data_IF_747108077527
#
_entry.id   IF_747108077527
#
_cell.length_a   1.000
_cell.length_b   1.000
_cell.length_c   1.000
_cell.angle_alpha   90.00
_cell.angle_beta   90.00
_cell.angle_gamma   90.00
#
_symmetry.space_group_name_H-M   'P 1'
#
loop_
_entity.id
_entity.type
_entity.pdbx_description
1 polymer ?
#
# COMPACT_ATOMS: atom_id res chain seq x y z
N UNK A 1 -0.17 88.85 6.24
CA UNK A 1 -0.39 89.39 7.97
C UNK A 1 -0.69 88.87 8.63
N UNK A 2 0.33 88.82 9.80
CA UNK A 2 0.16 88.16 10.60
C UNK A 2 -0.78 88.61 10.97
N UNK A 3 -1.15 87.71 12.21
CA UNK A 3 -1.22 88.44 13.59
C UNK A 3 -1.14 87.07 14.91
N UNK A 4 -0.35 87.41 15.81
CA UNK A 4 -0.04 87.64 17.44
C UNK A 4 -1.74 87.00 18.26
N UNK A 5 -1.81 85.60 18.70
CA UNK A 5 -1.66 85.34 19.98
C UNK A 5 -3.20 86.18 21.12
N UNK A 6 -3.87 84.94 21.40
CA UNK A 6 -3.61 85.11 22.93
C UNK A 6 -5.39 83.64 23.03
N UNK A 7 -4.68 82.93 24.29
CA UNK A 7 -4.39 82.45 25.44
C UNK A 7 -5.05 81.88 25.92
N UNK A 8 -5.32 80.15 26.28
CA UNK A 8 -6.20 80.15 27.57
C UNK A 8 -5.69 78.45 27.61
N UNK A 9 -5.11 78.11 28.86
CA UNK A 9 -4.47 77.30 29.58
C UNK A 9 -5.43 75.56 29.48
N UNK A 10 -4.82 74.80 28.78
CA UNK A 10 -4.87 73.88 29.38
C UNK A 10 -3.64 72.93 30.47
N UNK A 11 -4.51 72.44 31.29
CA UNK A 11 -3.33 72.02 32.25
C UNK A 11 -2.32 71.33 32.69
N UNK A 12 -0.87 71.59 32.70
CA UNK A 12 0.32 70.36 32.82
C UNK A 12 -0.12 69.23 33.45
N UNK A 13 0.21 68.23 33.06
CA UNK A 13 0.41 67.03 33.69
C UNK A 13 1.65 65.73 33.11
N UNK A 14 2.38 65.50 33.61
CA UNK A 14 3.51 65.10 33.21
C UNK A 14 4.73 65.42 32.39
N UNK A 15 5.51 66.19 33.26
CA UNK A 15 6.92 66.23 32.18
C UNK A 15 7.13 64.57 31.85
N UNK A 16 8.26 63.97 30.99
CA UNK A 16 8.84 62.97 30.72
C UNK A 16 9.79 62.46 32.10
N UNK A 17 8.75 61.79 32.55
CA UNK A 17 9.65 61.64 33.89
C UNK A 17 10.90 60.32 33.97
N UNK A 18 11.70 60.62 34.76
CA UNK A 18 13.23 60.46 34.23
C UNK A 18 13.71 59.49 33.83
N UNK A 19 14.70 58.95 33.15
CA UNK A 19 15.66 57.87 33.05
C UNK A 19 16.25 57.30 34.70
N UNK A 20 15.34 56.38 35.22
CA UNK A 20 16.21 56.21 36.27
C UNK A 20 16.20 54.47 36.14
N UNK A 21 17.84 54.20 36.97
CA UNK A 21 19.11 53.09 36.93
C UNK A 21 17.78 52.29 36.89
N UNK A 22 17.36 51.91 37.83
CA UNK A 22 16.09 50.95 38.13
C UNK A 22 15.16 50.42 36.76
N UNK A 23 14.68 51.30 36.39
CA UNK A 23 13.51 51.11 35.36
C UNK A 23 14.43 50.71 33.44
N UNK A 24 15.64 50.91 34.19
CA UNK A 24 16.33 50.27 32.72
C UNK A 24 16.86 48.92 32.93
N UNK A 25 17.04 48.73 34.44
CA UNK A 25 17.75 47.79 35.04
C UNK A 25 16.19 46.39 34.43
N UNK A 26 14.91 47.33 35.00
CA UNK A 26 14.05 46.31 34.65
C UNK A 26 13.71 45.80 33.09
N UNK A 27 13.83 46.82 32.69
CA UNK A 27 13.23 46.77 31.09
C UNK A 27 14.58 45.52 30.35
N UNK A 28 16.10 45.63 31.09
CA UNK A 28 16.61 45.02 30.75
C UNK A 28 16.26 43.69 30.60
N UNK A 29 15.86 43.44 31.91
CA UNK A 29 15.26 41.84 32.45
C UNK A 29 14.05 41.51 32.13
N UNK A 30 13.22 42.04 31.30
CA UNK A 30 12.02 42.05 30.89
C UNK A 30 12.60 41.61 29.40
N UNK A 31 13.02 42.32 28.10
CA UNK A 31 14.28 42.04 27.19
C UNK A 31 14.97 40.74 27.14
N UNK A 32 15.64 40.73 28.00
CA UNK A 32 16.38 39.19 28.59
C UNK A 32 15.95 38.49 28.99
N UNK A 33 14.67 38.51 29.66
CA UNK A 33 13.81 37.20 29.49
C UNK A 33 12.89 36.99 28.46
N UNK A 34 12.15 38.08 27.67
CA UNK A 34 11.55 38.14 25.96
C UNK A 34 13.16 37.60 25.19
N UNK A 35 13.79 37.74 25.42
CA UNK A 35 14.86 37.20 24.43
C UNK A 35 15.05 36.15 24.37
N UNK A 36 15.53 35.33 25.99
CA UNK A 36 15.71 34.29 26.32
C UNK A 36 14.35 33.24 26.21
N UNK A 37 13.11 33.85 26.14
CA UNK A 37 11.75 33.27 26.08
C UNK A 37 11.66 32.73 24.03
N UNK A 38 11.75 33.87 23.22
CA UNK A 38 12.31 33.95 21.93
C UNK A 38 13.13 32.76 21.99
N UNK A 39 14.41 33.12 22.13
CA UNK A 39 15.02 31.83 21.77
C UNK A 39 15.24 30.49 22.56
N UNK A 40 14.19 30.42 23.30
CA UNK A 40 13.87 28.89 23.58
C UNK A 40 12.98 28.30 22.92
N UNK A 41 11.93 29.06 22.74
CA UNK A 41 10.43 28.58 21.90
C UNK A 41 11.08 28.69 20.36
N UNK A 42 12.40 29.42 19.79
CA UNK A 42 12.57 29.25 18.27
C UNK A 42 13.84 27.60 18.66
N UNK A 43 14.36 27.70 19.49
CA UNK A 43 15.27 26.45 19.67
C UNK A 43 14.17 25.30 19.78
N UNK A 44 13.34 25.10 20.16
CA UNK A 44 12.29 24.04 20.53
C UNK A 44 11.31 23.60 19.58
N UNK A 45 10.92 25.02 18.64
CA UNK A 45 10.20 24.80 17.59
C UNK A 45 11.42 23.88 16.38
N UNK A 46 12.63 24.68 16.45
CA UNK A 46 13.82 23.96 15.32
C UNK A 46 13.60 22.31 15.56
N UNK A 47 14.19 22.05 16.98
CA UNK A 47 14.08 20.62 17.07
C UNK A 47 12.86 19.89 16.64
N UNK A 48 11.94 20.40 17.06
CA UNK A 48 10.63 19.96 16.73
C UNK A 48 10.28 19.41 15.12
N UNK A 49 10.71 20.53 14.39
CA UNK A 49 10.73 20.54 13.37
C UNK A 49 11.78 19.20 12.65
N UNK A 50 12.88 19.37 12.77
CA UNK A 50 13.89 18.21 12.64
C UNK A 50 13.27 17.03 12.97
N UNK A 51 12.80 16.89 14.20
CA UNK A 51 12.34 15.70 14.65
C UNK A 51 10.59 15.19 13.89
N UNK A 52 9.82 15.80 13.34
CA UNK A 52 8.99 15.86 12.65
C UNK A 52 8.65 15.27 11.21
N UNK A 53 9.99 16.23 10.44
CA UNK A 53 10.71 16.02 9.21
C UNK A 53 11.31 14.42 9.12
N UNK A 54 11.99 14.30 10.07
CA UNK A 54 12.33 12.54 10.24
C UNK A 54 11.59 11.89 10.20
N UNK A 55 10.49 11.77 11.09
CA UNK A 55 9.54 10.63 11.07
C UNK A 55 8.38 10.93 10.01
N UNK A 56 8.51 11.93 9.49
CA UNK A 56 7.64 11.45 8.25
C UNK A 56 8.74 11.44 6.88
N UNK A 57 9.96 11.28 6.88
CA UNK A 57 10.45 10.92 5.90
C UNK A 57 10.41 9.31 6.18
N UNK A 58 10.75 8.86 7.16
CA UNK A 58 10.63 7.29 7.53
C UNK A 58 9.51 6.66 7.74
N UNK A 59 8.60 7.53 8.23
CA UNK A 59 7.26 7.17 7.79
C UNK A 59 6.55 6.49 6.27
N UNK A 60 7.43 7.55 5.26
CA UNK A 60 7.05 7.84 3.92
C UNK A 60 7.72 6.47 3.71
N UNK A 61 8.70 6.25 3.84
CA UNK A 61 9.83 5.10 3.39
C UNK A 61 9.20 3.44 3.54
N UNK A 62 8.67 3.86 5.29
CA UNK A 62 7.82 2.64 5.57
C UNK A 62 6.66 2.47 4.42
N UNK A 63 6.16 3.16 4.44
CA UNK A 63 4.75 2.97 3.79
C UNK A 63 4.92 2.60 1.95
N UNK A 64 6.22 3.46 1.30
CA UNK A 64 6.80 2.64 0.30
C UNK A 64 7.44 1.72 0.23
N UNK A 65 8.02 0.60 1.24
CA UNK A 65 8.54 -0.23 1.40
C UNK A 65 7.94 -0.94 1.14
N UNK A 66 6.51 -0.75 2.07
CA UNK A 66 5.37 -1.96 1.78
C UNK A 66 4.36 -1.69 0.63
N UNK A 67 4.13 -0.71 0.06
CA UNK A 67 3.89 -0.84 -1.50
C UNK A 67 4.56 -1.54 -2.45
N UNK A 68 5.90 -1.03 -2.38
CA UNK A 68 6.70 -2.31 -2.85
C UNK A 68 6.65 -3.94 -2.93
N UNK A 69 6.56 -4.17 -1.81
CA UNK A 69 6.03 -5.35 -1.27
C UNK A 69 4.89 -6.50 -2.14
N UNK A 70 3.55 -5.45 -2.07
CA UNK A 70 2.44 -5.54 -2.29
C UNK A 70 2.37 -5.38 -3.82
N UNK A 71 3.11 -4.28 -4.43
CA UNK A 71 3.23 -4.55 -5.97
C UNK A 71 3.94 -5.89 -6.55
N UNK A 72 5.08 -6.31 -5.60
CA UNK A 72 5.69 -7.34 -6.13
C UNK A 72 4.93 -9.15 -6.17
N UNK A 73 4.19 -8.92 -4.91
CA UNK A 73 3.73 -10.07 -4.53
C UNK A 73 2.72 -10.63 -5.69
N UNK A 74 2.00 -9.89 -6.33
CA UNK A 74 0.91 -10.45 -7.15
C UNK A 74 2.01 -11.10 -8.96
N UNK A 75 3.51 -10.84 -8.77
CA UNK A 75 4.16 -11.36 -9.95
C UNK A 75 5.03 -12.84 -9.39
N UNK A 76 5.74 -12.34 -8.38
CA UNK A 76 6.65 -13.34 -7.97
C UNK A 76 5.89 -13.98 -7.04
N UNK A 77 5.01 -13.69 -6.34
CA UNK A 77 4.63 -14.42 -4.64
C UNK A 77 5.52 -13.49 -3.79
N UNK A 78 4.44 -13.59 -2.44
CA UNK A 78 5.05 -12.86 -1.35
C UNK A 78 5.85 -13.34 -0.72
N UNK A 79 6.20 -14.33 -0.45
CA UNK A 79 7.05 -15.29 -0.10
C UNK A 79 8.66 -14.70 -0.80
N UNK A 80 8.61 -15.01 -2.38
CA UNK A 80 10.36 -14.67 -3.06
C UNK A 80 10.50 -13.15 -2.73
N UNK A 81 9.28 -12.70 -2.50
CA UNK A 81 9.21 -10.95 -2.76
C UNK A 81 9.70 -10.38 -1.31
N UNK A 82 10.10 -11.03 -0.62
CA UNK A 82 9.99 -10.56 1.16
C UNK A 82 11.59 -11.00 1.12
N UNK A 83 12.10 -12.33 0.62
CA UNK A 83 13.33 -12.90 1.25
C UNK A 83 14.40 -11.99 0.74
N UNK A 84 14.72 -11.72 -0.08
CA UNK A 84 16.09 -10.35 -0.09
C UNK A 84 15.31 -8.69 0.59
N UNK A 85 14.06 -8.84 0.38
CA UNK A 85 14.10 -7.42 0.39
C UNK A 85 14.88 -6.76 2.18
N UNK A 86 14.03 -6.93 2.91
CA UNK A 86 14.59 -6.85 4.05
C UNK A 86 16.46 -6.90 4.39
N UNK A 87 16.97 -7.39 3.78
CA UNK A 87 18.55 -7.65 3.75
C UNK A 87 19.13 -6.18 2.93
N UNK A 88 18.31 -6.63 1.66
CA UNK A 88 18.91 -5.16 0.35
C UNK A 88 18.37 -4.34 0.87
N UNK A 89 17.45 -3.91 1.43
CA UNK A 89 16.85 -2.64 1.85
C UNK A 89 17.80 -1.91 3.28
N UNK A 90 18.08 -3.14 4.11
CA UNK A 90 19.16 -2.56 5.21
C UNK A 90 20.24 -2.25 4.11
N UNK A 91 21.12 -2.43 3.72
CA UNK A 91 22.16 -2.43 2.69
C UNK A 91 22.32 -0.95 1.81
N UNK A 92 20.64 -0.55 1.71
CA UNK A 92 20.40 0.49 0.57
C UNK A 92 20.34 1.31 1.80
N UNK A 93 20.02 1.51 3.19
CA UNK A 93 19.71 2.85 3.73
C UNK A 93 20.93 2.95 4.50
N UNK A 94 21.93 1.70 4.84
CA UNK A 94 23.12 2.34 5.24
C UNK A 94 24.36 3.10 4.02
N UNK A 95 24.01 2.84 3.08
CA UNK A 95 24.61 2.99 2.01
C UNK A 95 24.09 4.56 1.86
N UNK A 96 23.23 4.91 1.84
CA UNK A 96 22.70 6.35 1.71
C UNK A 96 22.88 6.65 3.15
N UNK A 97 22.89 6.95 4.35
CA UNK A 97 22.89 6.92 5.55
C UNK A 97 24.53 8.26 5.36
N UNK A 98 25.42 6.72 5.36
CA UNK A 98 27.03 6.66 5.42
C UNK A 98 27.54 7.56 4.14
N UNK A 99 27.05 7.29 2.84
CA UNK A 99 27.40 8.31 1.67
C UNK A 99 26.65 9.52 2.05
N UNK A 100 25.50 9.96 2.52
CA UNK A 100 24.98 11.08 2.57
C UNK A 100 26.10 12.56 2.33
N UNK A 101 27.07 12.73 2.62
CA UNK A 101 28.48 14.03 2.34
C UNK A 101 28.53 13.54 0.83
N UNK A 102 28.67 12.13 0.60
CA UNK A 102 29.29 12.30 -1.00
C UNK A 102 28.03 12.61 -1.71
N UNK A 103 26.87 12.05 -1.71
CA UNK A 103 25.35 12.56 -2.62
C UNK A 103 25.53 13.64 -2.58
N UNK A 104 25.41 14.69 -1.36
CA UNK A 104 25.34 16.30 -1.51
C UNK A 104 26.38 16.89 -2.06
N UNK A 105 28.08 16.07 -1.92
CA UNK A 105 29.06 16.78 -3.12
C UNK A 105 28.59 16.46 -4.42
N UNK A 106 28.64 15.29 -4.90
CA UNK A 106 28.50 14.67 -6.00
C UNK A 106 27.01 15.22 -7.02
N UNK A 107 25.63 15.40 -6.46
CA UNK A 107 24.87 15.90 -7.02
C UNK A 107 24.42 17.35 -7.23
N UNK A 108 23.86 17.85 -8.10
CA UNK A 108 24.03 19.24 -8.69
C UNK A 108 22.67 19.64 -8.03
N UNK A 109 21.72 19.22 -6.74
CA UNK A 109 20.39 19.15 -6.08
C UNK A 109 20.79 18.39 -4.93
N UNK A 110 19.92 19.25 -3.72
CA UNK A 110 19.50 18.27 -2.78
C UNK A 110 19.00 17.05 -2.61
N UNK A 111 19.43 16.00 -1.28
CA UNK A 111 18.90 14.93 -1.43
C UNK A 111 17.41 14.92 -1.03
N UNK A 112 17.35 15.36 -0.91
CA UNK A 112 15.41 15.74 -0.50
C UNK A 112 14.95 16.22 -1.84
N UNK A 113 15.36 16.89 -2.62
CA UNK A 113 14.79 17.16 -3.88
C UNK A 113 14.93 16.16 -4.96
N UNK A 114 15.51 14.88 -4.76
CA UNK A 114 15.91 13.88 -5.46
C UNK A 114 14.40 12.47 -5.24
N UNK A 115 13.95 12.96 -4.00
CA UNK A 115 12.84 12.11 -3.63
C UNK A 115 11.55 11.97 -4.41
N UNK A 116 11.03 13.06 -4.79
CA UNK A 116 9.96 13.03 -5.43
C UNK A 116 10.10 12.42 -7.04
N UNK A 117 11.33 12.89 -7.26
CA UNK A 117 11.78 12.33 -8.84
C UNK A 117 11.83 11.32 -8.78
N UNK A 118 12.54 10.46 -8.13
CA UNK A 118 12.68 8.90 -7.56
C UNK A 118 10.90 8.40 -7.93
N UNK A 119 10.27 8.94 -6.53
CA UNK A 119 8.76 8.03 -6.64
C UNK A 119 7.77 8.01 -7.21
N UNK A 120 8.07 9.59 -7.80
CA UNK A 120 7.14 9.31 -9.43
C UNK A 120 7.45 8.75 -10.52
N UNK A 121 8.56 8.31 -10.37
CA UNK A 121 8.89 7.27 -11.69
C UNK A 121 9.04 5.61 -11.57
N UNK A 122 8.76 5.17 -9.83
CA UNK A 122 8.54 3.77 -9.95
C UNK A 122 7.06 3.17 -10.42
N UNK A 123 6.37 3.54 -10.57
CA UNK A 123 5.43 2.83 -11.36
C UNK A 123 5.59 2.36 -12.91
N UNK A 124 6.50 3.60 -13.65
CA UNK A 124 6.91 3.28 -14.71
C UNK A 124 8.01 2.41 -14.83
N UNK A 125 9.09 2.55 -14.23
CA UNK A 125 10.00 1.77 -14.15
C UNK A 125 9.68 0.34 -13.82
N UNK A 126 9.07 -0.18 -12.74
CA UNK A 126 8.33 -1.51 -12.26
C UNK A 126 7.52 -1.77 -13.56
N UNK A 127 6.38 -1.18 -14.20
CA UNK A 127 6.11 -1.63 -15.59
C UNK A 127 6.94 -1.95 -16.82
N UNK A 128 7.47 -1.10 -16.89
CA UNK A 128 8.60 -1.51 -18.04
C UNK A 128 9.30 -2.99 -17.63
N UNK A 129 10.08 -3.17 -16.29
CA UNK A 129 10.53 -4.43 -15.66
C UNK A 129 10.23 -5.13 -15.44
N UNK A 130 8.81 -5.06 -15.31
CA UNK A 130 7.74 -6.36 -15.36
C UNK A 130 7.68 -7.26 -16.60
N UNK A 131 7.65 -6.76 -17.50
CA UNK A 131 7.46 -7.09 -19.01
C UNK A 131 8.74 -8.32 -19.26
N UNK A 132 9.80 -8.41 -18.34
CA UNK A 132 10.91 -9.49 -18.56
C UNK A 132 10.91 -10.34 -16.94
N UNK A 133 9.75 -10.43 -16.64
CA UNK A 133 9.29 -11.25 -15.66
C UNK A 133 9.47 -13.02 -15.44
N UNK A 134 9.53 -12.79 -16.84
CA UNK A 134 9.78 -14.94 -17.24
C UNK A 134 11.32 -15.09 -17.06
N UNK A 135 12.04 -13.85 -17.28
CA UNK A 135 13.36 -14.12 -18.05
C UNK A 135 14.36 -13.54 -16.39
N UNK A 136 13.88 -13.21 -15.23
CA UNK A 136 14.13 -13.07 -13.98
C UNK A 136 13.54 -13.83 -12.81
N UNK A 137 12.89 -14.21 -13.10
CA UNK A 137 12.46 -15.38 -12.06
C UNK A 137 11.97 -15.04 -10.90
N UNK A 138 11.71 -15.46 -10.10
CA UNK A 138 11.13 -15.21 -8.21
C UNK A 138 12.24 -14.96 -7.67
N UNK A 139 13.47 -15.18 -7.99
CA UNK A 139 14.26 -14.90 -7.06
C UNK A 139 15.37 -13.53 -7.33
N UNK A 140 15.47 -13.60 -8.55
CA UNK A 140 16.32 -11.99 -8.90
C UNK A 140 15.53 -10.84 -9.40
N UNK A 141 14.37 -11.09 -9.94
CA UNK A 141 13.30 -9.99 -10.26
C UNK A 141 12.87 -9.27 -9.00
N UNK A 142 12.08 -9.87 -8.11
CA UNK A 142 12.30 -8.97 -6.63
C UNK A 142 13.33 -7.86 -6.40
N UNK A 143 14.67 -8.41 -6.14
CA UNK A 143 15.61 -7.64 -6.05
C UNK A 143 16.34 -6.50 -7.07
N UNK A 144 16.05 -7.03 -8.39
CA UNK A 144 16.32 -6.36 -9.90
C UNK A 144 15.24 -5.33 -9.95
N UNK A 145 14.19 -5.52 -9.20
CA UNK A 145 12.83 -3.74 -9.70
C UNK A 145 12.93 -3.40 -8.65
N UNK A 146 13.04 -3.87 -7.25
CA UNK A 146 13.41 -3.19 -6.29
C UNK A 146 14.58 -1.98 -6.05
N UNK A 147 15.76 -2.64 -6.97
CA UNK A 147 16.98 -2.40 -7.12
C UNK A 147 17.16 -0.88 -7.75
N UNK A 148 15.66 -0.62 -8.79
CA UNK A 148 15.30 0.52 -9.93
C UNK A 148 14.72 1.52 -9.34
N UNK A 149 14.05 0.71 -8.05
CA UNK A 149 13.05 1.78 -7.41
C UNK A 149 12.80 1.93 -5.88
N UNK A 150 12.77 0.66 -4.85
CA UNK A 150 12.83 1.25 -3.95
C UNK A 150 14.06 1.47 -3.14
N UNK A 151 15.24 0.71 -3.94
CA UNK A 151 16.62 0.87 -3.27
C UNK A 151 17.07 2.65 -3.22
N UNK A 152 16.58 3.31 -4.40
CA UNK A 152 17.23 4.03 -4.44
C UNK A 152 16.48 5.65 -4.01
N UNK A 153 15.09 5.30 -3.88
CA UNK A 153 14.43 6.28 -2.61
C UNK A 153 14.83 5.68 -1.23
N UNK A 154 15.09 4.38 -0.85
CA UNK A 154 15.64 4.41 0.59
C UNK A 154 17.35 4.89 0.53
N UNK A 155 17.93 4.77 -0.24
CA UNK A 155 19.53 5.37 0.13
C UNK A 155 19.04 6.91 0.09
N UNK A 156 18.57 7.69 -0.79
CA UNK A 156 18.04 8.87 -0.95
C UNK A 156 17.26 9.26 0.35
N UNK A 157 16.50 8.85 0.70
CA UNK A 157 15.22 9.18 2.00
C UNK A 157 16.51 8.94 3.36
N UNK A 158 16.91 8.00 3.36
CA UNK A 158 18.36 7.62 4.34
C UNK A 158 19.16 8.70 4.78
N UNK A 159 19.71 9.20 3.40
CA UNK A 159 20.88 10.48 3.08
C UNK A 159 20.22 11.67 3.67
N UNK A 160 18.74 11.98 3.24
CA UNK A 160 17.84 13.14 3.75
C UNK A 160 17.50 12.79 5.37
N UNK A 161 17.72 12.25 5.84
CA UNK A 161 16.98 11.54 7.08
C UNK A 161 18.58 12.36 7.86
N UNK A 162 19.99 11.76 7.58
CA UNK A 162 20.98 11.74 8.12
C UNK A 162 21.38 13.68 8.06
N UNK A 163 20.97 13.97 6.51
CA UNK A 163 21.07 15.44 6.62
C UNK A 163 20.65 16.25 7.32
N UNK A 164 19.03 15.55 7.98
CA UNK A 164 18.12 16.50 8.83
C UNK A 164 18.74 16.41 10.24
N UNK A 165 18.94 15.43 10.47
CA UNK A 165 19.35 15.23 11.35
C UNK A 165 21.02 15.47 12.41
N UNK A 166 22.17 16.07 11.17
CA UNK A 166 23.45 16.95 11.85
C UNK A 166 22.66 17.84 12.76
N UNK A 167 21.71 18.93 12.38
CA UNK A 167 20.91 19.75 12.92
C UNK A 167 20.37 19.06 14.62
N UNK A 168 20.05 17.90 14.90
CA UNK A 168 19.39 17.48 16.40
C UNK A 168 20.34 17.84 17.50
N UNK A 169 19.75 17.95 18.43
CA UNK A 169 20.43 18.04 19.68
C UNK A 169 20.68 17.36 20.40
N UNK A 170 21.65 16.60 20.35
CA UNK A 170 21.42 15.29 21.47
C UNK A 170 22.84 15.45 22.48
N UNK A 171 23.50 17.01 22.40
CA UNK A 171 23.93 17.06 23.84
C UNK A 171 23.64 16.75 25.14
N UNK A 172 22.71 15.95 25.56
CA UNK A 172 21.87 15.39 26.65
C UNK A 172 22.70 13.89 26.85
N UNK A 173 22.65 13.24 25.53
CA UNK A 173 23.13 11.84 25.07
C UNK A 173 24.59 11.82 26.05
N UNK A 174 25.31 10.60 26.66
CA UNK A 174 26.49 10.38 25.92
C UNK A 174 27.21 10.34 25.07
N UNK A 175 28.16 10.75 24.09
CA UNK A 175 28.66 11.09 23.17
C UNK A 175 28.92 9.62 22.35
N UNK A 176 29.04 8.44 22.89
CA UNK A 176 28.99 7.20 22.49
C UNK A 176 27.34 6.67 21.59
N UNK A 177 26.70 7.23 22.52
CA UNK A 177 25.48 7.42 22.48
C UNK A 177 24.98 8.40 21.34
N UNK A 178 25.40 9.34 21.57
CA UNK A 178 24.71 10.27 20.61
C UNK A 178 24.83 10.10 19.30
N UNK A 179 26.66 9.65 19.04
CA UNK A 179 27.45 9.05 17.67
C UNK A 179 26.22 7.98 17.25
N UNK A 180 25.35 6.80 18.13
CA UNK A 180 25.25 5.67 17.40
C UNK A 180 23.85 5.67 17.29
N UNK A 181 23.02 6.38 18.25
CA UNK A 181 21.53 6.66 18.57
C UNK A 181 20.62 6.85 17.07
N UNK A 182 21.22 7.86 16.94
CA UNK A 182 20.51 8.72 15.02
C UNK A 182 19.99 6.98 14.52
N UNK A 183 20.94 6.22 14.05
CA UNK A 183 20.71 5.95 13.06
C UNK A 183 19.92 4.29 13.19
N UNK A 184 20.86 3.90 14.39
CA UNK A 184 19.93 2.92 15.10
C UNK A 184 18.44 3.27 15.25
N UNK A 185 18.02 4.26 16.05
CA UNK A 185 16.31 4.70 16.25
C UNK A 185 16.11 5.07 14.83
N UNK A 186 16.31 5.75 13.81
CA UNK A 186 16.00 6.18 12.74
C UNK A 186 15.31 4.77 12.30
N UNK A 187 16.28 3.42 11.68
CA UNK A 187 15.87 2.04 11.66
C UNK A 187 14.85 1.25 12.60
N UNK A 188 14.69 1.44 13.41
CA UNK A 188 13.76 1.22 14.37
C UNK A 188 12.52 2.06 14.02
N UNK A 189 12.42 2.92 13.88
CA UNK A 189 11.10 3.94 13.88
C UNK A 189 10.74 3.80 12.05
N UNK A 190 11.63 2.89 11.05
CA UNK A 190 11.50 2.85 9.61
C UNK A 190 10.61 2.01 9.65
N UNK A 191 11.53 0.74 10.88
CA UNK A 191 10.92 -0.84 10.47
C UNK A 191 9.05 -0.70 11.34
N UNK A 192 9.20 -0.03 12.45
CA UNK A 192 7.86 -0.03 13.24
C UNK A 192 6.49 1.03 12.35
N UNK A 193 7.33 1.91 11.38
CA UNK A 193 6.24 2.49 10.52
C UNK A 193 6.14 1.41 9.20
N UNK A 194 6.67 0.58 8.59
CA UNK A 194 6.92 -0.37 7.45
C UNK A 194 5.54 -1.27 8.20
N UNK A 195 5.88 -2.21 9.62
CA UNK A 195 5.31 -2.63 9.90
C UNK A 195 3.88 -2.52 10.19
N UNK A 196 3.35 -1.11 11.03
CA UNK A 196 1.66 -0.73 10.94
C UNK A 196 1.31 -0.23 9.27
N UNK A 197 2.39 0.40 8.47
CA UNK A 197 1.64 0.10 6.88
C UNK A 197 1.43 -0.88 6.45
N UNK A 198 1.86 -1.82 6.39
CA UNK A 198 1.73 -2.99 5.91
C UNK A 198 0.31 -4.16 6.20
N UNK A 199 0.41 -4.00 7.82
CA UNK A 199 -0.92 -4.45 8.12
C UNK A 199 -2.24 -3.69 7.69
N UNK A 200 -2.09 -2.00 7.58
CA UNK A 200 -3.45 -1.35 7.52
C UNK A 200 -3.42 -1.30 5.62
N UNK A 201 -2.59 -1.52 5.35
CA UNK A 201 -3.02 -1.31 3.83
C UNK A 201 -2.96 -3.00 3.05
N UNK A 202 -2.74 -3.85 3.59
CA UNK A 202 -2.90 -5.31 2.99
C UNK A 202 -5.08 -5.35 3.14
N UNK A 203 -5.12 -4.55 4.41
CA UNK A 203 -6.84 -4.72 4.66
C UNK A 203 -7.76 -3.79 4.09
N UNK A 204 -6.92 -2.71 3.17
CA UNK A 204 -7.56 -1.77 2.61
C UNK A 204 -7.41 -1.51 1.06
N UNK A 205 -6.16 -2.70 0.48
CA UNK A 205 -6.02 -2.54 -0.64
C UNK A 205 -7.46 -3.04 -1.80
N UNK A 206 -7.00 -1.99 -2.64
CA UNK A 206 -8.28 -2.09 -3.90
C UNK A 206 -9.87 -1.57 -3.46
N UNK A 207 -10.09 -0.83 -2.31
CA UNK A 207 -11.30 -0.23 -1.99
C UNK A 207 -11.03 0.63 -2.64
N UNK A 208 -10.14 1.44 -2.99
CA UNK A 208 -10.70 2.50 -3.92
C UNK A 208 -9.52 2.89 -4.87
N UNK A 209 -9.38 3.95 -5.88
CA UNK A 209 -8.07 4.17 -6.69
C UNK A 209 -6.91 5.01 -6.06
N UNK A 210 -7.12 5.13 -5.08
CA UNK A 210 -6.08 5.76 -3.91
C UNK A 210 -5.01 4.59 -3.35
N UNK A 211 -6.11 3.30 -2.41
CA UNK A 211 -5.51 2.54 -2.71
C UNK A 211 -5.46 1.37 -3.21
N UNK A 212 -5.07 1.59 -4.17
CA UNK A 212 -4.30 -0.06 -5.23
C UNK A 212 -3.24 0.70 -4.98
N UNK A 213 -2.25 -0.84 -5.71
CA UNK A 213 -0.95 -0.38 -5.44
C UNK A 213 -0.16 0.48 -6.44
N UNK A 214 -0.47 0.88 -7.37
CA UNK A 214 0.23 2.05 -7.69
C UNK A 214 -0.43 3.23 -7.37
N UNK A 215 -2.01 3.48 -6.95
CA UNK A 215 -2.61 4.97 -6.64
C UNK A 215 -1.72 5.03 -5.37
N UNK A 216 -0.69 3.78 -4.51
CA UNK A 216 0.08 4.18 -3.07
C UNK A 216 0.97 5.07 -3.37
N UNK A 217 1.48 4.36 -4.53
CA UNK A 217 3.00 4.91 -5.02
C UNK A 217 2.76 6.53 -5.51
N UNK A 218 1.79 7.12 -6.36
CA UNK A 218 1.27 8.00 -6.81
C UNK A 218 1.53 8.90 -5.90
N UNK A 219 0.48 8.22 -4.52
CA UNK A 219 0.10 9.61 -3.56
C UNK A 219 1.64 9.72 -2.30
N UNK A 220 2.34 8.13 -2.39
CA UNK A 220 3.69 8.78 -2.08
C UNK A 220 4.06 9.91 -2.64
N UNK A 221 4.49 9.54 -3.98
CA UNK A 221 5.38 10.80 -4.95
C UNK A 221 4.98 11.63 -4.96
N UNK A 222 3.47 12.40 -4.87
CA UNK A 222 2.51 13.41 -4.22
C UNK A 222 3.46 13.88 -3.24
N UNK A 223 3.12 13.62 -2.35
CA UNK A 223 3.51 13.77 -0.60
C UNK A 223 4.69 14.57 -1.13
N UNK A 224 5.86 13.39 -1.02
CA UNK A 224 7.14 13.98 -1.46
C UNK A 224 7.17 14.96 -2.13
N UNK A 225 6.85 15.19 -3.13
CA UNK A 225 6.84 16.49 -4.37
C UNK A 225 6.49 17.55 -3.34
N UNK A 226 5.36 17.84 -2.71
CA UNK A 226 5.16 18.28 -1.69
C UNK A 226 5.72 19.08 -0.93
N UNK A 227 6.38 18.38 0.23
CA UNK A 227 7.58 17.99 1.01
C UNK A 227 9.11 18.95 0.34
N UNK A 228 9.29 18.37 -0.70
CA UNK A 228 10.54 18.71 -1.48
C UNK A 228 10.62 19.36 -2.89
N UNK A 229 9.59 20.06 -3.13
CA UNK A 229 9.29 21.01 -4.22
C UNK A 229 10.68 20.99 -5.12
N UNK A 230 10.83 20.26 -6.38
CA UNK A 230 11.99 20.38 -7.22
C UNK A 230 11.44 20.72 -8.73
N UNK A 231 12.74 22.08 -9.50
CA UNK A 231 12.74 22.06 -10.75
C UNK A 231 12.41 20.68 -11.82
N UNK A 232 13.47 19.99 -11.09
CA UNK A 232 13.64 18.53 -11.52
C UNK A 232 12.31 17.65 -11.72
N UNK A 233 11.21 17.83 -11.11
CA UNK A 233 10.12 17.15 -11.31
C UNK A 233 8.96 17.66 -13.00
N UNK A 234 9.92 17.91 -13.44
CA UNK A 234 9.61 18.18 -15.06
C UNK A 234 10.07 16.56 -15.68
N UNK A 235 11.48 15.84 -15.28
CA UNK A 235 11.75 14.71 -15.36
C UNK A 235 10.88 13.41 -15.36
N UNK A 236 9.34 13.84 -14.26
CA UNK A 236 8.58 12.71 -14.04
C UNK A 236 7.77 12.41 -14.80
N UNK A 237 7.44 14.18 -15.55
CA UNK A 237 6.20 14.25 -16.98
C UNK A 237 6.29 12.83 -17.93
N UNK A 238 7.30 12.30 -18.36
CA UNK A 238 7.25 11.39 -18.89
C UNK A 238 6.75 9.98 -18.37
N UNK A 239 7.44 10.02 -17.15
CA UNK A 239 6.59 8.14 -16.23
C UNK A 239 5.06 8.87 -15.82
N UNK A 240 5.05 9.76 -15.40
CA UNK A 240 3.49 10.03 -15.09
C UNK A 240 2.13 9.93 -16.06
N UNK A 241 2.78 10.84 -17.31
CA UNK A 241 1.89 10.09 -18.90
C UNK A 241 1.93 8.92 -19.11
N UNK A 242 2.90 8.38 -19.15
CA UNK A 242 3.12 6.77 -19.38
C UNK A 242 2.04 5.66 -18.28
N UNK A 243 2.44 6.68 -16.83
CA UNK A 243 1.46 5.88 -15.92
C UNK A 243 0.17 5.94 -15.95
N UNK A 244 -0.25 7.13 -16.87
CA UNK A 244 -1.80 7.68 -16.78
C UNK A 244 -2.39 7.04 -17.82
N UNK A 245 -1.44 6.85 -18.67
CA UNK A 245 -2.04 6.24 -20.39
C UNK A 245 -1.67 4.42 -20.87
N UNK A 246 -0.65 4.29 -20.39
CA UNK A 246 -0.17 3.02 -21.01
C UNK A 246 -0.26 1.82 -19.89
N UNK A 247 0.41 2.35 -19.08
CA UNK A 247 0.47 1.08 -17.43
C UNK A 247 -1.21 0.55 -16.92
N UNK A 248 -1.19 -0.35 -17.72
CA UNK A 248 -2.58 -1.81 -17.59
C UNK A 248 -2.34 -1.94 -16.09
N UNK A 249 -2.06 -1.23 -15.08
CA UNK A 249 -1.97 -1.49 -13.36
C UNK A 249 -2.57 -0.70 -12.98
N UNK A 250 -3.19 0.68 -13.65
CA UNK A 250 -4.00 1.39 -12.83
C UNK A 250 -5.35 1.96 -13.16
N UNK A 251 -5.36 0.82 -14.43
CA UNK A 251 -6.62 0.52 -15.08
C UNK A 251 -7.79 1.99 -15.50
N UNK A 252 -7.03 2.62 -15.90
CA UNK A 252 -7.69 4.00 -16.68
C UNK A 252 -8.43 3.35 -18.29
N UNK A 253 -9.51 3.95 -18.35
CA UNK A 253 -10.43 3.04 -19.55
C UNK A 253 -9.34 3.54 -20.60
N UNK A 254 -8.78 3.73 -21.13
CA UNK A 254 -7.02 3.92 -21.86
C UNK A 254 -6.43 2.77 -22.23
N UNK A 255 -6.44 2.88 -20.54
CA UNK A 255 -4.89 1.12 -20.45
C UNK A 255 -5.87 0.10 -20.22
N UNK A 256 -6.73 0.13 -20.12
CA UNK A 256 -8.04 -0.85 -20.15
C UNK A 256 -8.11 -1.55 -21.96
N UNK A 257 -8.83 -0.37 -22.33
CA UNK A 257 -9.51 -0.86 -23.73
C UNK A 257 -7.58 -1.10 -24.75
N UNK A 258 -6.73 -0.57 -24.40
CA UNK A 258 -5.88 -0.95 -24.91
C UNK A 258 -5.06 -2.46 -24.42
N UNK A 259 -5.58 -2.76 -23.38
CA UNK A 259 -5.15 -4.34 -22.64
C UNK A 259 -6.29 -4.99 -23.38
N UNK A 260 -7.70 -4.93 -23.81
CA UNK A 260 -8.38 -5.48 -24.16
C UNK A 260 -8.75 -5.91 -26.04
N UNK A 261 -7.71 -4.51 -26.42
CA UNK A 261 -7.24 -4.70 -27.56
C UNK A 261 -6.46 -5.85 -28.17
N UNK A 262 -5.62 -5.93 -27.30
CA UNK A 262 -4.97 -7.12 -27.05
C UNK A 262 -4.93 -8.54 -26.90
N UNK A 263 -5.73 -8.48 -26.50
CA UNK A 263 -6.86 -9.71 -25.77
C UNK A 263 -7.69 -10.18 -26.80
N UNK A 264 -8.18 -8.90 -27.65
CA UNK A 264 -9.32 -9.32 -28.99
C UNK A 264 -8.36 -9.94 -29.78
N UNK A 265 -7.48 -9.75 -30.18
CA UNK A 265 -6.65 -10.03 -31.44
C UNK A 265 -6.10 -11.17 -31.33
N UNK A 266 -6.57 -12.06 -29.53
CA UNK A 266 -5.50 -13.58 -29.41
C UNK A 266 -7.36 -14.34 -29.03
N UNK A 267 -8.42 -13.30 -29.44
CA UNK A 267 -9.58 -14.45 -29.38
C UNK A 267 -9.79 -14.29 -27.74
N UNK A 268 -9.69 -13.41 -27.12
CA UNK A 268 -10.40 -13.15 -25.76
C UNK A 268 -11.01 -11.73 -25.64
N UNK A 269 -11.60 -11.51 -24.65
CA UNK A 269 -12.29 -10.14 -24.08
C UNK A 269 -12.63 -10.05 -22.74
N UNK A 270 -12.06 -9.10 -22.19
CA UNK A 270 -11.95 -8.61 -20.78
C UNK A 270 -13.39 -8.21 -20.47
N UNK A 271 -13.88 -9.07 -19.71
CA UNK A 271 -15.84 -8.58 -19.04
C UNK A 271 -15.46 -7.45 -17.98
N UNK A 272 -14.39 -8.04 -17.18
CA UNK A 272 -14.30 -6.75 -15.83
C UNK A 272 -13.26 -7.50 -15.40
N UNK A 273 -12.29 -6.37 -14.59
CA UNK A 273 -11.10 -6.42 -13.38
C UNK A 273 -11.05 -5.23 -12.57
N UNK A 274 -10.86 -5.93 -11.13
CA UNK A 274 -10.24 -5.37 -10.08
C UNK A 274 -9.45 -5.57 -9.54
N UNK A 275 -8.83 -4.58 -8.33
CA UNK A 275 -7.91 -4.82 -7.37
C UNK A 275 -8.77 -4.81 -6.34
N UNK A 276 -7.94 -6.16 -5.81
CA UNK A 276 -8.68 -6.10 -4.04
C UNK A 276 -7.26 -6.71 -2.98
N UNK A 277 -7.83 -7.66 -2.34
CA UNK A 277 -6.81 -7.90 -0.96
C UNK A 277 -6.05 -9.01 -1.56
N UNK A 278 -6.75 -9.84 -2.85
CA UNK A 278 -5.83 -11.03 -2.96
C UNK A 278 -5.16 -10.59 -4.13
N UNK A 279 -5.26 -9.72 -4.77
CA UNK A 279 -4.70 -9.49 -6.33
C UNK A 279 -5.83 -8.70 -7.67
N UNK A 280 -5.03 -9.33 -8.43
CA UNK A 280 -6.09 -8.23 -9.48
C UNK A 280 -6.84 -9.31 -9.72
N UNK A 281 -8.38 -9.10 -9.43
CA UNK A 281 -9.45 -10.48 -9.89
C UNK A 281 -9.78 -9.84 -11.29
N UNK A 282 -9.72 -10.40 -12.55
CA UNK A 282 -10.57 -10.60 -13.76
C UNK A 282 -10.98 -11.54 -13.87
N UNK A 283 -12.15 -11.50 -14.61
CA UNK A 283 -13.39 -11.92 -15.71
C UNK A 283 -12.67 -11.82 -17.64
N UNK A 284 -12.47 -13.00 -17.82
CA UNK A 284 -12.21 -13.31 -19.11
C UNK A 284 -12.80 -14.54 -19.76
N UNK A 285 -13.33 -14.06 -21.37
CA UNK A 285 -14.03 -15.12 -22.07
C UNK A 285 -12.74 -15.17 -23.17
N UNK A 286 -12.96 -16.53 -23.16
CA UNK A 286 -12.65 -17.07 -24.87
C UNK A 286 -13.91 -17.09 -26.21
N UNK A 287 -13.49 -15.86 -26.56
CA UNK A 287 -14.56 -15.94 -28.39
C UNK A 287 -14.63 -16.95 -29.05
N UNK A 288 -13.71 -17.85 -29.20
CA UNK A 288 -13.07 -19.09 -29.87
C UNK A 288 -13.72 -20.37 -29.05
N UNK A 289 -13.49 -20.74 -28.12
CA UNK A 289 -14.10 -21.59 -27.08
C UNK A 289 -15.14 -21.71 -26.27
N UNK A 290 -15.39 -20.52 -26.15
CA UNK A 290 -17.01 -20.26 -25.44
C UNK A 290 -16.89 -20.72 -24.06
N UNK A 291 -15.33 -20.13 -23.41
CA UNK A 291 -15.86 -20.31 -21.93
C UNK A 291 -15.61 -19.03 -21.02
N UNK A 292 -15.55 -18.81 -20.29
CA UNK A 292 -15.40 -17.94 -19.47
C UNK A 292 -14.33 -18.11 -17.72
N UNK A 293 -13.55 -17.33 -17.77
CA UNK A 293 -12.63 -17.78 -16.57
C UNK A 293 -12.54 -16.69 -15.18
N UNK A 294 -12.85 -16.72 -13.99
CA UNK A 294 -12.01 -16.00 -13.43
C UNK A 294 -10.74 -16.39 -13.10
N UNK A 295 -9.72 -15.00 -12.74
CA UNK A 295 -8.49 -15.31 -12.54
C UNK A 295 -7.85 -14.59 -11.50
N UNK A 296 -7.03 -14.64 -9.98
CA UNK A 296 -6.63 -13.37 -9.87
C UNK A 296 -4.84 -13.47 -9.62
N UNK A 297 -4.32 -12.51 -10.11
CA UNK A 297 -3.38 -12.56 -10.49
C UNK A 297 -2.59 -13.53 -11.67
N UNK A 298 -1.66 -14.70 -11.39
CA UNK A 298 -1.98 -15.42 -12.02
C UNK A 298 -2.20 -17.01 -11.56
N UNK A 299 -3.39 -17.00 -10.79
CA UNK A 299 -4.11 -17.95 -10.42
C UNK A 299 -5.65 -18.09 -10.76
N UNK A 300 -5.69 -19.10 -12.00
CA UNK A 300 -7.05 -18.96 -12.13
C UNK A 300 -7.99 -19.58 -10.96
N UNK A 301 -9.16 -19.17 -10.61
CA UNK A 301 -10.26 -19.32 -9.72
C UNK A 301 -10.84 -20.30 -9.61
N UNK A 302 -11.40 -20.49 -11.35
CA UNK A 302 -12.12 -21.62 -12.06
C UNK A 302 -13.18 -20.95 -13.36
N UNK A 303 -13.85 -21.36 -13.61
CA UNK A 303 -14.31 -21.10 -15.19
C UNK A 303 -15.32 -22.08 -15.48
N UNK A 304 -16.26 -21.29 -16.00
CA UNK A 304 -17.83 -22.01 -16.36
C UNK A 304 -17.66 -22.00 -18.42
N UNK A 305 -18.17 -23.00 -18.64
CA UNK A 305 -18.55 -22.93 -20.20
C UNK A 305 -19.61 -22.00 -20.37
N UNK A 306 -20.03 -21.18 -21.57
CA UNK A 306 -20.61 -20.03 -21.72
C UNK A 306 -21.38 -20.34 -23.00
N UNK A 307 -20.70 -21.07 -24.08
CA UNK A 307 -20.98 -21.86 -24.94
C UNK A 307 -20.97 -23.13 -25.50
N UNK A 308 -21.57 -24.11 -25.35
CA UNK A 308 -21.03 -25.32 -25.73
C UNK A 308 -22.12 -25.85 -26.77
N UNK A 309 -21.78 -26.04 -28.43
CA UNK A 309 -22.11 -26.13 -29.75
C UNK A 309 -23.30 -25.33 -30.01
N UNK A 310 -23.14 -24.07 -29.84
CA UNK A 310 -23.84 -23.19 -30.22
C UNK A 310 -25.55 -23.25 -28.63
N UNK A 311 -25.18 -24.06 -27.94
CA UNK A 311 -25.85 -23.84 -26.60
C UNK A 311 -25.02 -23.35 -25.71
N UNK A 312 -25.96 -22.77 -24.27
CA UNK A 312 -25.79 -21.92 -23.21
C UNK A 312 -25.72 -22.73 -22.62
N UNK A 313 -24.56 -23.01 -21.86
CA UNK A 313 -24.02 -23.97 -20.82
C UNK A 313 -23.47 -23.45 -19.47
N UNK A 314 -24.06 -23.78 -18.32
CA UNK A 314 -23.66 -23.07 -17.20
C UNK A 314 -22.60 -24.56 -15.84
N UNK A 315 -21.64 -25.17 -16.81
CA UNK A 315 -20.99 -26.27 -16.24
C UNK A 315 -19.22 -25.52 -16.27
N UNK A 316 -18.73 -26.04 -14.98
CA UNK A 316 -17.31 -26.09 -14.91
C UNK A 316 -16.59 -26.56 -16.27
N UNK A 317 -15.44 -25.67 -16.24
CA UNK A 317 -14.58 -26.00 -17.32
C UNK A 317 -13.71 -27.26 -16.69
N UNK A 318 -13.00 -27.16 -14.91
CA UNK A 318 -12.41 -27.86 -14.33
C UNK A 318 -13.09 -28.66 -13.57
N UNK A 319 -12.82 -29.98 -13.62
CA UNK A 319 -13.34 -30.71 -13.22
C UNK A 319 -13.08 -30.98 -11.82
N UNK A 320 -11.69 -30.56 -11.48
CA UNK A 320 -11.23 -30.71 -10.42
C UNK A 320 -11.84 -30.06 -9.21
N UNK A 321 -13.00 -28.46 -9.24
CA UNK A 321 -13.58 -28.31 -8.86
C UNK A 321 -14.85 -29.11 -8.26
N UNK A 322 -15.54 -29.75 -9.13
CA UNK A 322 -16.69 -30.64 -9.09
C UNK A 322 -16.42 -31.55 -8.19
N UNK A 323 -15.09 -32.09 -8.55
CA UNK A 323 -15.03 -33.48 -7.43
C UNK A 323 -14.83 -33.01 -5.56
N UNK A 324 -15.20 -32.09 -5.85
CA UNK A 324 -14.80 -31.59 -4.09
C UNK A 324 -16.20 -31.88 -3.91
N UNK A 325 -17.39 -32.31 -4.57
CA UNK A 325 -18.69 -32.54 -4.14
C UNK A 325 -18.39 -34.02 -3.36
N UNK A 326 -18.09 -34.61 -4.21
CA UNK A 326 -17.66 -35.93 -3.71
C UNK A 326 -17.89 -36.58 -2.17
N UNK A 327 -17.54 -35.23 -1.37
CA UNK A 327 -17.44 -35.15 0.33
C UNK A 327 -18.84 -35.79 1.20
N UNK A 328 -20.09 -35.29 -0.20
CA UNK A 328 -21.09 -35.88 -0.04
C UNK A 328 -21.87 -37.39 -0.15
N UNK A 329 -20.47 -38.30 -0.94
CA UNK A 329 -20.58 -39.41 -1.39
C UNK A 329 -19.84 -40.45 0.10
N UNK A 330 -19.15 -39.96 0.92
CA UNK A 330 -18.51 -40.18 2.24
C UNK A 330 -19.38 -41.43 2.92
N UNK A 331 -19.11 -42.66 2.73
CA UNK A 331 -20.25 -43.79 3.54
C UNK A 331 -19.84 -43.57 4.86
N UNK A 332 -21.18 -42.98 5.77
CA UNK A 332 -21.67 -42.96 7.24
C UNK A 332 -21.98 -43.89 7.86
N UNK A 333 -21.76 -44.09 9.16
CA UNK A 333 -22.19 -45.23 10.56
C UNK A 333 -24.02 -44.68 10.20
N UNK A 334 -24.04 -43.55 10.47
CA UNK A 334 -25.16 -42.75 10.15
C UNK A 334 -25.91 -42.56 8.69
N UNK A 335 -26.24 -42.53 8.05
CA UNK A 335 -27.27 -41.85 6.55
C UNK A 335 -27.59 -40.85 7.08
N UNK A 336 -27.08 -39.83 5.98
CA UNK A 336 -27.30 -38.08 6.35
C UNK A 336 -27.80 -38.11 5.09
N UNK A 337 -29.63 -37.36 4.83
CA UNK A 337 -30.22 -36.79 3.71
C UNK A 337 -29.60 -35.56 3.78
N UNK A 338 -29.00 -35.31 2.17
CA UNK A 338 -28.77 -33.98 1.91
C UNK A 338 -29.23 -32.67 2.17
N UNK A 339 -30.82 -32.81 1.97
CA UNK A 339 -31.51 -31.58 2.40
C UNK A 339 -31.61 -31.27 4.05
N UNK A 340 -31.14 -32.32 5.16
CA UNK A 340 -30.76 -32.13 6.19
C UNK A 340 -29.51 -32.08 7.04
N UNK A 341 -28.35 -32.20 6.00
CA UNK A 341 -27.23 -31.66 6.06
C UNK A 341 -26.47 -30.50 5.75
N UNK A 342 -25.99 -29.93 6.34
CA UNK A 342 -24.67 -28.87 6.75
C UNK A 342 -23.40 -28.54 6.16
N UNK A 343 -22.90 -28.00 5.45
CA UNK A 343 -22.08 -27.46 4.71
C UNK A 343 -21.19 -26.43 4.98
N UNK A 344 -19.59 -26.40 5.68
CA UNK A 344 -18.48 -25.34 5.65
C UNK A 344 -17.75 -24.92 4.37
N UNK A 345 -18.01 -24.12 3.44
CA UNK A 345 -16.92 -24.26 2.41
C UNK A 345 -15.87 -22.86 2.12
N UNK A 346 -14.95 -23.12 2.82
CA UNK A 346 -13.86 -22.06 2.78
C UNK A 346 -13.07 -21.86 1.76
N UNK A 347 -13.42 -20.48 1.06
CA UNK A 347 -12.72 -20.28 -0.52
C UNK A 347 -14.03 -20.43 -1.36
N UNK A 348 -13.96 -19.67 -2.21
CA UNK A 348 -15.07 -19.34 -2.88
C UNK A 348 -14.78 -19.52 -4.36
N UNK A 349 -14.05 -19.17 -5.00
CA UNK A 349 -13.23 -19.30 -6.08
C UNK A 349 -14.48 -18.85 -7.26
N UNK A 350 -14.89 -19.71 -8.36
CA UNK A 350 -15.82 -19.14 -9.04
C UNK A 350 -17.67 -19.55 -8.74
N UNK A 351 -17.51 -20.46 -7.15
CA UNK A 351 -18.64 -20.59 -7.17
C UNK A 351 -19.15 -21.88 -6.91
N UNK A 352 -18.29 -23.23 -7.89
CA UNK A 352 -18.56 -24.12 -8.61
C UNK A 352 -18.97 -25.26 -7.09
N UNK A 353 -18.61 -25.64 -6.22
CA UNK A 353 -18.49 -26.42 -5.10
C UNK A 353 -19.81 -25.97 -4.32
N UNK A 354 -19.95 -24.79 -3.24
CA UNK A 354 -20.90 -24.11 -3.34
C UNK A 354 -22.49 -24.17 -3.97
N UNK A 355 -22.38 -23.73 -5.07
CA UNK A 355 -23.06 -23.88 -5.81
C UNK A 355 -23.89 -25.38 -5.85
N UNK A 356 -23.28 -26.23 -6.38
CA UNK A 356 -23.50 -27.39 -6.19
C UNK A 356 -24.19 -28.22 -4.97
N UNK A 357 -23.66 -27.68 -3.77
CA UNK A 357 -24.31 -28.24 -2.35
C UNK A 357 -25.30 -27.73 -2.20
N UNK A 358 -25.77 -26.05 -2.39
CA UNK A 358 -27.01 -25.35 -2.65
C UNK A 358 -28.04 -26.27 -3.66
N UNK A 359 -27.92 -26.52 -4.78
CA UNK A 359 -28.51 -27.49 -5.67
C UNK A 359 -29.04 -28.91 -5.01
N UNK A 360 -28.51 -29.09 -3.92
CA UNK A 360 -28.82 -30.55 -3.69
C UNK A 360 -29.01 -30.17 -2.33
N UNK A 361 -29.74 -29.48 -2.32
CA UNK A 361 -30.69 -29.07 -0.75
C UNK A 361 -29.80 -28.44 0.66
N UNK A 362 -28.65 -28.87 0.44
CA UNK A 362 -27.39 -28.76 1.91
C UNK A 362 -27.73 -27.17 2.13
N UNK A 363 -27.60 -26.52 3.39
CA UNK A 363 -27.24 -25.73 4.35
C UNK A 363 -26.07 -25.38 4.13
N UNK A 364 -25.84 -24.51 3.57
CA UNK A 364 -23.65 -24.51 2.79
C UNK A 364 -23.98 -22.45 3.00
N UNK A 365 -22.73 -22.75 4.26
CA UNK A 365 -21.84 -21.28 4.79
C UNK A 365 -20.86 -21.38 3.70
N UNK A 366 -20.67 -20.32 3.03
CA UNK A 366 -19.59 -19.78 2.54
C UNK A 366 -18.55 -18.71 3.22
N UNK A 367 -16.90 -19.15 3.42
CA UNK A 367 -16.27 -17.95 3.87
C UNK A 367 -15.39 -17.60 2.47
N UNK A 368 -15.64 -16.25 2.34
CA UNK A 368 -14.38 -16.23 1.37
C UNK A 368 -13.44 -14.66 1.73
N UNK A 369 -12.23 -14.17 1.57
CA UNK A 369 -11.66 -13.40 2.30
C UNK A 369 -11.80 -11.82 1.19
N UNK A 370 -12.07 -12.31 -0.18
CA UNK A 370 -11.64 -11.41 -1.12
C UNK A 370 -13.59 -11.11 -1.47
N UNK A 371 -13.86 -10.02 -1.33
CA UNK A 371 -15.10 -9.37 -1.79
C UNK A 371 -15.46 -8.94 -3.09
N UNK A 372 -14.36 -8.89 -4.14
CA UNK A 372 -14.40 -9.23 -5.48
C UNK A 372 -14.81 -10.41 -5.85
N UNK A 373 -14.08 -11.40 -5.47
CA UNK A 373 -14.40 -12.64 -5.84
C UNK A 373 -15.67 -13.16 -5.80
N UNK A 374 -16.33 -12.86 -4.75
CA UNK A 374 -17.59 -13.23 -3.79
C UNK A 374 -18.30 -11.93 -5.13
N UNK A 375 -18.37 -10.42 -5.42
CA UNK A 375 -19.37 -9.94 -6.22
C UNK A 375 -19.00 -10.80 -7.63
N UNK A 376 -18.10 -10.98 -8.31
CA UNK A 376 -17.94 -11.40 -9.72
C UNK A 376 -18.77 -13.02 -9.39
N UNK A 377 -18.05 -13.94 -8.65
CA UNK A 377 -18.59 -15.45 -8.59
C UNK A 377 -20.47 -14.97 -8.79
N UNK A 378 -20.95 -14.22 -8.17
CA UNK A 378 -22.93 -13.83 -8.52
C UNK A 378 -22.71 -12.87 -9.77
N UNK A 379 -21.49 -12.34 -9.97
CA UNK A 379 -22.20 -11.43 -11.37
C UNK A 379 -22.03 -12.19 -12.71
N UNK A 380 -21.35 -13.53 -12.55
CA UNK A 380 -20.42 -13.66 -13.78
C UNK A 380 -20.61 -15.47 -13.88
N UNK A 381 -20.74 -15.72 -13.04
CA UNK A 381 -20.90 -17.22 -12.83
C UNK A 381 -22.08 -17.94 -12.13
N UNK A 382 -22.85 -17.56 -11.78
CA UNK A 382 -24.77 -17.96 -11.67
C UNK A 382 -24.39 -18.79 -9.90
N UNK A 383 -23.72 -17.90 -8.91
CA UNK A 383 -23.38 -18.30 -7.99
C UNK A 383 -24.51 -18.77 -7.43
N UNK A 384 -24.84 -19.90 -6.69
CA UNK A 384 -26.13 -20.29 -6.09
C UNK A 384 -25.52 -19.70 -4.30
N UNK A 385 -26.36 -19.59 -3.84
CA UNK A 385 -26.49 -19.23 -2.31
C UNK A 385 -28.04 -19.67 -1.45
N UNK A 386 -28.03 -20.01 -0.31
CA UNK A 386 -28.91 -20.14 0.47
C UNK A 386 -28.39 -18.92 1.54
N UNK A 387 -27.66 -18.97 2.05
CA UNK A 387 -26.86 -17.90 2.88
C UNK A 387 -26.00 -16.95 2.24
N UNK A 388 -25.63 -15.53 2.46
CA UNK A 388 -24.83 -14.89 2.13
C UNK A 388 -23.36 -15.37 2.56
N UNK A 389 -22.57 -15.24 1.88
CA UNK A 389 -20.90 -15.63 1.87
C UNK A 389 -20.65 -14.62 2.79
N UNK A 390 -20.21 -15.01 4.01
CA UNK A 390 -19.05 -14.06 5.06
C UNK A 390 -17.82 -13.97 4.32
N UNK A 391 -17.76 -12.54 4.22
CA UNK A 391 -16.20 -11.88 3.35
C UNK A 391 -15.42 -11.46 4.70
N UNK A 392 -15.04 -12.76 5.19
CA UNK A 392 -13.93 -12.30 6.48
C UNK A 392 -12.80 -13.37 6.21
N UNK A 393 -11.58 -13.03 6.70
CA UNK A 393 -10.24 -14.39 6.98
C UNK A 393 -10.99 -15.98 7.68
N UNK A 394 -10.83 -16.68 7.20
CA UNK A 394 -11.07 -18.26 7.25
C UNK A 394 -10.13 -18.46 9.10
N UNK A 395 -9.50 -18.26 9.13
CA UNK A 395 -8.48 -18.91 10.13
C UNK A 395 -9.71 -17.88 11.52
N UNK A 396 -9.58 -16.53 11.78
CA UNK A 396 -10.39 -15.68 12.35
C UNK A 396 -12.31 -16.04 12.92
N UNK A 397 -12.88 -16.46 11.75
CA UNK A 397 -14.34 -16.58 11.16
C UNK A 397 -14.40 -18.17 11.54
N UNK A 398 -13.81 -19.20 11.57
CA UNK A 398 -13.82 -20.70 11.94
C UNK A 398 -13.54 -20.94 13.62
N UNK A 399 -12.28 -19.36 14.16
CA UNK A 399 -12.00 -19.46 15.76
C UNK A 399 -13.27 -19.05 15.86
N UNK A 400 -14.02 -18.09 15.71
CA UNK A 400 -15.24 -17.85 16.53
C UNK A 400 -16.51 -19.24 16.31
N UNK A 401 -16.32 -19.47 15.37
CA UNK A 401 -17.40 -21.19 15.03
C UNK A 401 -17.10 -21.84 16.00
N UNK A 402 -16.11 -22.20 16.32
CA UNK A 402 -15.42 -22.71 17.19
C UNK A 402 -15.91 -22.32 18.72
N UNK A 403 -15.85 -21.08 19.24
CA UNK A 403 -16.29 -20.28 20.65
C UNK A 403 -17.99 -20.73 20.23
N UNK A 404 -18.62 -20.40 19.40
CA UNK A 404 -19.91 -20.92 19.61
C UNK A 404 -20.01 -22.24 18.99
N UNK A 405 -19.67 -22.98 19.32
CA UNK A 405 -19.78 -24.50 19.29
C UNK A 405 -20.43 -24.72 17.90
N UNK A 406 -20.51 -24.16 16.71
CA UNK A 406 -21.07 -24.41 15.86
C UNK A 406 -20.48 -25.65 15.16
N UNK A 407 -21.26 -26.89 14.45
CA UNK A 407 -20.41 -27.67 13.93
C UNK A 407 -21.42 -27.83 12.41
N UNK A 408 -20.67 -28.63 11.83
CA UNK A 408 -20.94 -28.89 9.85
C UNK A 408 -20.87 -30.35 9.55
N UNK A 409 -21.89 -30.63 8.89
CA UNK A 409 -21.78 -31.97 8.70
C UNK A 409 -20.59 -32.75 7.20
N UNK A 410 -20.19 -31.56 6.55
CA UNK A 410 -19.42 -31.27 5.15
C UNK A 410 -18.53 -29.97 5.87
N UNK A 411 -16.82 -30.12 5.32
CA UNK A 411 -15.99 -28.94 5.57
C UNK A 411 -15.09 -29.40 4.20
N UNK A 412 -14.81 -28.57 3.79
CA UNK A 412 -14.19 -28.31 1.95
C UNK A 412 -13.66 -27.45 2.26
N UNK A 413 -12.02 -27.14 1.89
CA UNK A 413 -11.35 -26.18 1.84
C UNK A 413 -10.74 -26.17 0.35
N UNK A 414 -11.16 -25.14 0.06
CA UNK A 414 -11.31 -24.68 -1.73
C UNK A 414 -10.11 -23.92 -1.56
N UNK A 415 -9.29 -23.70 -0.84
CA UNK A 415 -8.40 -22.20 -0.94
C UNK A 415 -7.14 -22.23 -2.07
N UNK A 416 -6.74 -21.52 -2.68
CA UNK A 416 -5.73 -21.05 -3.90
C UNK A 416 -4.68 -20.55 -2.62
N UNK A 417 -3.31 -21.40 -2.14
CA UNK A 417 -2.62 -20.69 -1.28
C UNK A 417 -1.75 -19.65 -2.10
N UNK A 418 -1.85 -18.61 -1.50
CA UNK A 418 -0.68 -17.89 -1.57
C UNK A 418 0.39 -18.29 -0.15
N UNK A 419 1.54 -18.39 -1.14
CA UNK A 419 2.50 -19.00 -0.03
C UNK A 419 3.15 -17.69 0.70
N UNK A 420 2.03 -17.59 1.53
CA UNK A 420 2.20 -16.51 2.86
C UNK A 420 2.33 -17.02 4.06
N UNK A 421 3.44 -17.07 4.72
CA UNK A 421 3.77 -17.55 6.57
C UNK A 421 2.81 -17.95 7.06
N UNK A 422 3.04 -18.80 8.34
CA UNK A 422 2.79 -19.44 9.42
C UNK A 422 3.76 -18.49 10.46
#
# INVERSE_FOLDING_TARGET
MAPKKDGQSAKATGAPEGFTPERFEKELKELATKAKEDTFAKRFMGQALVYFQTLLLLGLLGVASSASQLNLSPIFGSIPSAVTHTTALKAACFIGWAGNLMLRMALPMSTSQLLPVIALNIPAIQFLLGTFTDRLGSWWGPLIIEGFTLFPLAIVSAASVADVLEDADLSALPKFVADAAPGIVSWGLFRLAENQSMEKLQGVVGSTFVFTRVGIELVLGAIYAIMAPSKYLVLAIPALLHTAVLNTHVMTPMATEALNSTLTAQNWTLLERRESLTGYVSVIESLERGYRVMRCDHSLLGGQWVQLNGRRVSEPIYGVFVMLEAVRLVEREAPLPDSEASALVIGLGIGTTPSAFVSHGIDTTVVEIDPVVYEFAQKYFDLRENNPAAVADAVSYTADLVKQSKTYDYIVHDVIGRLAEG
#
